data_IF_813076933484
#
_entry.id   IF_813076933484
#
_cell.length_a   1.000
_cell.length_b   1.000
_cell.length_c   1.000
_cell.angle_alpha   90.00
_cell.angle_beta   90.00
_cell.angle_gamma   90.00
#
_symmetry.space_group_name_H-M   'P 1'
#
loop_
_entity.id
_entity.type
_entity.pdbx_description
1 polymer ?
#
# COMPACT_ATOMS: atom_id res chain seq x y z
N UNK A 1 15.34 -15.15 30.18
CA UNK A 1 14.13 -14.54 31.13
C UNK A 1 14.56 -12.83 30.53
N UNK A 2 13.39 -12.86 29.72
CA UNK A 2 13.63 -11.20 29.23
C UNK A 2 12.65 -10.43 30.55
N UNK A 3 13.66 -9.49 31.34
CA UNK A 3 12.89 -8.74 32.31
C UNK A 3 11.51 -8.29 32.04
N UNK A 4 10.41 -8.32 32.34
CA UNK A 4 8.75 -8.33 31.86
C UNK A 4 9.07 -6.36 32.12
N UNK A 5 9.34 -6.23 31.55
CA UNK A 5 9.45 -4.05 31.58
C UNK A 5 7.84 -3.87 31.88
N UNK A 6 7.33 -2.85 32.86
CA UNK A 6 6.34 -2.68 33.36
C UNK A 6 6.07 -1.25 32.26
N UNK A 7 5.02 -1.85 31.46
CA UNK A 7 4.75 -0.39 30.63
C UNK A 7 3.90 0.67 31.45
N UNK A 8 4.09 1.90 31.73
CA UNK A 8 3.23 3.24 31.67
C UNK A 8 2.93 4.27 30.80
N UNK A 9 2.19 5.05 31.35
CA UNK A 9 1.84 6.16 30.46
C UNK A 9 2.48 7.06 30.04
N UNK A 10 2.93 7.63 29.38
CA UNK A 10 4.10 8.12 29.36
C UNK A 10 5.32 7.48 28.65
N UNK A 11 5.22 6.19 28.71
CA UNK A 11 6.32 5.46 28.29
C UNK A 11 6.48 5.38 26.32
N UNK A 12 7.88 5.47 25.58
CA UNK A 12 8.27 5.83 24.46
C UNK A 12 8.73 4.38 23.91
N UNK A 13 8.23 4.22 23.01
CA UNK A 13 9.02 2.67 22.33
C UNK A 13 8.87 3.10 20.68
N UNK A 14 10.17 2.16 20.15
CA UNK A 14 9.87 2.24 18.60
C UNK A 14 9.71 1.00 18.26
N UNK A 15 8.46 0.62 17.32
CA UNK A 15 8.40 -0.59 16.64
C UNK A 15 9.22 -1.14 15.68
N UNK A 16 9.22 -2.05 15.10
CA UNK A 16 10.06 -3.21 14.34
C UNK A 16 10.62 -2.28 12.92
N UNK A 17 9.83 -1.07 12.40
CA UNK A 17 9.75 -0.54 10.93
C UNK A 17 10.04 1.30 11.78
N UNK A 18 10.70 1.11 12.91
CA UNK A 18 11.31 2.70 13.28
C UNK A 18 10.43 3.71 13.28
N UNK A 19 9.21 3.38 14.00
CA UNK A 19 8.21 4.44 13.99
C UNK A 19 8.00 4.29 15.26
N UNK A 20 8.03 5.88 15.76
CA UNK A 20 7.78 6.04 17.33
C UNK A 20 6.93 5.99 17.78
N UNK A 21 6.49 6.08 19.39
CA UNK A 21 5.15 5.87 19.84
C UNK A 21 5.00 6.26 21.42
N UNK A 22 4.00 6.68 21.64
CA UNK A 22 4.19 7.22 23.19
C UNK A 22 2.65 6.06 23.94
N UNK A 23 2.94 5.72 24.76
CA UNK A 23 1.66 5.22 25.45
C UNK A 23 0.62 6.11 26.37
N UNK A 24 -0.15 6.55 25.52
CA UNK A 24 -1.37 7.53 26.30
C UNK A 24 -2.35 7.40 27.16
N UNK A 25 -2.50 5.77 27.64
CA UNK A 25 -3.78 5.24 28.37
C UNK A 25 -3.34 3.89 28.20
N UNK A 26 -3.18 3.11 29.70
CA UNK A 26 -3.54 2.07 30.13
C UNK A 26 -4.98 1.41 30.79
N UNK A 27 -5.75 0.86 30.06
CA UNK A 27 -6.68 0.42 30.86
C UNK A 27 -6.76 -1.13 31.51
N UNK A 28 -6.16 -2.08 30.16
CA UNK A 28 -5.29 -3.42 30.88
C UNK A 28 -4.77 -4.26 29.87
N UNK A 29 -3.89 -5.19 29.52
CA UNK A 29 -3.19 -5.52 28.74
C UNK A 29 -3.58 -5.78 27.73
N UNK A 30 -4.86 -5.88 27.05
CA UNK A 30 -5.32 -5.87 26.05
C UNK A 30 -5.76 -4.58 24.80
N UNK A 31 -6.27 -3.19 26.07
CA UNK A 31 -6.72 -2.47 25.68
C UNK A 31 -5.82 -1.07 26.48
N UNK A 32 -4.65 -0.91 25.39
CA UNK A 32 -3.63 -0.32 25.94
C UNK A 32 -3.83 0.99 24.36
N UNK A 33 -4.00 2.42 24.70
CA UNK A 33 -3.94 3.02 23.99
C UNK A 33 -2.32 4.30 23.86
N UNK A 34 -1.98 3.83 22.09
CA UNK A 34 -1.30 4.62 21.90
C UNK A 34 -1.39 5.81 21.16
N UNK A 35 -0.46 6.61 20.94
CA UNK A 35 0.12 7.59 19.89
C UNK A 35 1.41 7.63 19.50
N UNK A 36 1.28 7.75 18.19
CA UNK A 36 2.36 7.10 16.98
C UNK A 36 2.92 8.94 16.74
N UNK A 37 4.06 8.96 16.46
CA UNK A 37 4.80 10.82 16.08
C UNK A 37 4.12 11.45 15.03
N UNK A 38 3.36 10.16 13.83
CA UNK A 38 2.99 10.68 12.67
C UNK A 38 1.41 10.88 13.05
N UNK A 39 1.18 11.26 14.72
CA UNK A 39 -0.60 11.46 15.01
C UNK A 39 -1.03 10.37 15.03
N UNK A 40 -1.87 9.45 14.37
CA UNK A 40 -2.51 8.24 14.64
C UNK A 40 -2.60 7.80 15.74
N UNK A 41 -3.30 7.22 16.23
CA UNK A 41 -3.65 6.30 17.24
C UNK A 41 -4.42 5.29 17.11
N UNK A 42 -3.50 4.47 18.20
CA UNK A 42 -4.26 2.91 17.98
C UNK A 42 -4.48 2.46 19.39
N UNK A 43 -5.58 1.61 19.26
CA UNK A 43 -5.59 0.76 20.72
C UNK A 43 -4.70 -0.92 20.29
N UNK A 44 -3.80 -1.29 21.33
CA UNK A 44 -3.11 -2.19 21.30
C UNK A 44 -2.73 -3.48 22.32
N UNK A 45 -2.69 -4.20 22.22
CA UNK A 45 -2.27 -5.30 23.22
C UNK A 45 -0.91 -4.66 23.70
N UNK A 46 -0.63 -5.06 25.55
CA UNK A 46 0.51 -4.57 26.26
C UNK A 46 1.40 -5.73 25.82
N UNK A 47 1.28 -6.90 24.84
CA UNK A 47 2.61 -7.78 24.13
C UNK A 47 2.82 -7.41 23.14
N UNK A 48 2.03 -6.58 22.45
CA UNK A 48 2.43 -6.17 20.79
C UNK A 48 3.35 -5.03 21.01
N UNK A 49 3.32 -4.53 22.46
CA UNK A 49 4.54 -3.03 22.76
C UNK A 49 5.95 -3.67 22.94
N UNK A 50 5.49 -4.95 24.02
CA UNK A 50 6.77 -5.72 24.20
C UNK A 50 7.54 -6.33 23.39
N UNK A 51 6.76 -7.04 22.06
CA UNK A 51 7.68 -7.78 21.34
C UNK A 51 8.12 -6.33 19.97
N UNK A 52 7.54 -5.16 19.92
CA UNK A 52 7.66 -4.00 19.31
C UNK A 52 6.63 -4.46 18.03
N UNK A 53 5.97 -5.59 17.89
CA UNK A 53 4.85 -5.24 16.85
C UNK A 53 4.14 -4.98 16.54
N UNK A 54 3.58 -3.46 17.25
CA UNK A 54 3.04 -2.60 16.57
C UNK A 54 2.87 -2.04 15.87
N UNK A 55 1.88 -1.80 14.68
CA UNK A 55 2.26 -1.36 13.13
C UNK A 55 1.62 0.05 13.26
N UNK A 56 1.88 1.14 12.21
CA UNK A 56 1.00 2.82 12.51
C UNK A 56 1.08 2.21 10.43
N UNK A 57 -0.18 3.02 10.71
CA UNK A 57 -1.05 2.82 9.73
C UNK A 57 0.24 3.63 7.78
N UNK A 58 0.78 4.53 8.93
CA UNK A 58 1.73 5.24 7.71
C UNK A 58 3.27 4.19 7.81
N UNK A 59 3.34 2.99 8.13
CA UNK A 59 4.23 2.21 8.43
C UNK A 59 4.70 2.07 6.69
N UNK A 60 5.64 2.40 6.39
CA UNK A 60 6.19 1.68 4.81
C UNK A 60 6.14 0.31 4.43
N UNK A 61 5.24 -0.53 4.72
CA UNK A 61 5.33 -1.49 4.63
C UNK A 61 5.22 -2.51 4.08
N UNK A 62 4.88 -1.66 2.13
CA UNK A 62 4.85 -2.48 0.99
C UNK A 62 5.99 -1.69 0.37
N UNK A 63 7.10 -2.60 -0.13
CA UNK A 63 8.30 -2.58 -0.88
C UNK A 63 9.24 -1.04 -0.17
N UNK A 64 9.01 -0.73 1.09
CA UNK A 64 9.89 0.12 2.11
C UNK A 64 9.27 1.49 1.45
N UNK A 65 8.10 1.64 0.79
CA UNK A 65 7.60 2.97 -0.13
C UNK A 65 6.46 2.92 0.67
N UNK A 66 5.22 2.16 0.25
CA UNK A 66 4.06 2.44 0.29
C UNK A 66 3.54 1.58 1.74
N UNK A 67 2.42 2.86 2.16
CA UNK A 67 2.05 2.47 3.37
C UNK A 67 -0.06 2.72 3.46
N UNK A 68 -0.38 1.70 4.21
CA UNK A 68 -1.71 2.09 4.27
C UNK A 68 -2.97 3.09 4.22
N UNK A 69 -2.72 3.38 5.28
CA UNK A 69 -2.66 4.84 5.50
C UNK A 69 -3.89 4.53 6.58
N UNK A 70 -4.90 6.11 7.16
CA UNK A 70 -5.91 5.93 7.94
C UNK A 70 -6.88 6.42 6.65
N UNK A 71 -8.01 5.20 6.48
CA UNK A 71 -9.05 5.55 6.15
C UNK A 71 -10.14 4.71 5.30
N UNK A 72 -11.17 5.49 4.97
CA UNK A 72 -12.14 3.78 4.41
C UNK A 72 -12.25 2.85 3.59
N UNK A 73 -11.05 2.96 3.00
CA UNK A 73 -10.90 1.52 2.16
C UNK A 73 -9.97 0.38 2.81
N UNK A 74 -11.15 -0.48 3.16
CA UNK A 74 -10.10 -1.76 3.79
C UNK A 74 -9.35 -2.39 2.66
N UNK A 75 -8.15 -2.97 3.42
CA UNK A 75 -7.09 -3.84 2.22
C UNK A 75 -7.36 -4.82 2.22
N UNK A 76 -8.64 -5.57 3.11
CA UNK A 76 -9.07 -6.79 3.43
C UNK A 76 -9.88 -6.90 3.82
N UNK A 77 -11.18 -7.96 3.20
CA UNK A 77 -12.74 -8.34 3.59
C UNK A 77 -12.76 -10.13 4.12
N UNK A 78 -13.03 -10.31 4.85
CA UNK A 78 -13.29 -11.85 5.11
C UNK A 78 -11.77 -12.77 5.01
N UNK A 79 -10.61 -11.89 5.76
CA UNK A 79 -9.50 -12.24 5.50
C UNK A 79 -8.54 -12.55 4.10
N UNK A 80 -9.44 -12.24 2.94
CA UNK A 80 -9.23 -11.74 1.59
C UNK A 80 -8.48 -10.43 1.25
N UNK A 81 -7.77 -10.34 0.88
CA UNK A 81 -7.01 -9.26 0.00
C UNK A 81 -7.78 -8.27 -0.93
N UNK A 82 -8.46 -7.01 -0.99
CA UNK A 82 -9.54 -6.57 -1.88
C UNK A 82 -8.91 -6.22 -3.61
N UNK A 83 -9.80 -6.30 -4.43
CA UNK A 83 -9.71 -5.92 -5.82
C UNK A 83 -8.50 -4.53 -5.76
N UNK A 84 -8.76 -3.86 -5.30
CA UNK A 84 -8.26 -2.62 -4.95
C UNK A 84 -6.68 -2.39 -4.47
N UNK A 85 -6.81 -3.01 -3.19
CA UNK A 85 -5.21 -3.00 -2.53
C UNK A 85 -4.26 -4.66 -3.47
N UNK A 86 -5.06 -5.12 -3.99
CA UNK A 86 -4.33 -6.20 -4.73
C UNK A 86 -4.02 -4.92 -6.19
N UNK A 87 -4.82 -4.51 -7.18
CA UNK A 87 -4.45 -3.47 -7.66
C UNK A 87 -2.97 -2.71 -7.98
N UNK A 88 -3.26 -1.96 -6.23
CA UNK A 88 -1.98 -1.06 -5.76
C UNK A 88 -0.92 -1.83 -5.37
N UNK A 89 -0.38 -2.93 -4.45
CA UNK A 89 -0.16 -3.82 -4.64
C UNK A 89 1.11 -4.35 -5.79
N UNK A 90 0.25 -4.69 -6.66
CA UNK A 90 0.77 -4.87 -8.00
C UNK A 90 1.50 -3.49 -8.27
N UNK A 91 0.76 -2.68 -8.66
CA UNK A 91 1.63 -1.45 -9.06
C UNK A 91 2.65 -1.33 -8.61
N UNK A 92 2.97 -0.98 -7.12
CA UNK A 92 4.25 -1.13 -6.42
C UNK A 92 4.99 -2.37 -6.72
N UNK A 93 4.73 -3.31 -6.91
CA UNK A 93 5.42 -4.30 -7.08
C UNK A 93 6.26 -4.07 -8.19
N UNK A 94 5.63 -3.80 -9.57
CA UNK A 94 5.97 -3.32 -10.80
C UNK A 94 7.64 -2.41 -10.64
N UNK A 95 7.10 -1.37 -9.63
CA UNK A 95 8.26 -0.46 -9.59
C UNK A 95 9.29 -0.59 -8.72
N UNK A 96 9.43 -1.41 -7.80
CA UNK A 96 10.00 -1.49 -6.62
C UNK A 96 10.97 -2.67 -6.33
N UNK A 97 9.99 -3.90 -7.25
CA UNK A 97 10.81 -5.21 -6.73
C UNK A 97 11.55 -5.72 -7.60
N UNK A 98 13.59 -5.45 -7.15
CA UNK A 98 14.02 -5.70 -7.87
C UNK A 98 13.75 -7.35 -9.19
N UNK A 99 12.94 -8.43 -7.68
CA UNK A 99 13.51 -9.71 -8.93
C UNK A 99 12.25 -9.30 -9.94
N UNK A 100 11.47 -8.52 -10.04
CA UNK A 100 9.97 -8.36 -11.08
C UNK A 100 11.02 -7.48 -12.36
N UNK A 101 11.85 -6.86 -12.16
CA UNK A 101 12.14 -5.41 -12.75
C UNK A 101 13.46 -6.30 -13.23
N UNK A 102 13.96 -7.28 -13.08
CA UNK A 102 15.07 -8.24 -13.67
C UNK A 102 14.26 -8.65 -14.89
N UNK A 103 13.18 -10.15 -14.38
CA UNK A 103 12.00 -10.99 -15.17
C UNK A 103 11.69 -9.75 -16.50
N UNK A 104 11.26 -8.58 -15.90
CA UNK A 104 10.58 -7.61 -16.58
C UNK A 104 10.96 -6.19 -17.29
N UNK A 105 11.86 -6.28 -17.67
CA UNK A 105 12.76 -5.19 -17.72
C UNK A 105 12.09 -3.90 -18.54
N UNK A 106 10.72 -3.88 -18.71
CA UNK A 106 10.15 -2.51 -18.86
C UNK A 106 9.61 -1.49 -17.80
N UNK A 107 9.65 -2.38 -16.60
CA UNK A 107 9.46 -1.39 -15.59
C UNK A 107 10.65 -1.35 -14.88
N UNK A 108 11.64 -1.25 -15.24
CA UNK A 108 13.21 -0.25 -14.85
C UNK A 108 13.00 0.96 -15.08
N UNK A 109 13.29 1.68 -13.62
CA UNK A 109 12.99 2.85 -13.70
C UNK A 109 11.56 3.28 -14.03
N UNK A 110 10.07 3.13 -13.54
CA UNK A 110 9.31 3.13 -13.22
C UNK A 110 8.98 3.17 -11.83
N UNK A 111 8.50 4.14 -11.62
CA UNK A 111 7.88 4.68 -10.06
C UNK A 111 6.25 5.30 -10.07
N UNK A 112 6.31 5.49 -9.33
CA UNK A 112 4.68 6.12 -8.55
C UNK A 112 5.15 6.81 -7.69
N UNK A 113 3.91 7.86 -8.05
CA UNK A 113 3.37 9.46 -7.95
C UNK A 113 3.43 9.52 -5.95
N UNK A 114 4.74 10.13 -5.40
CA UNK A 114 4.29 10.15 -4.17
C UNK A 114 3.13 10.17 -3.22
N UNK A 115 2.00 10.95 -3.52
CA UNK A 115 0.24 10.84 -3.52
C UNK A 115 -0.15 9.23 -3.52
N UNK A 116 0.03 8.55 -4.13
CA UNK A 116 -0.50 7.07 -4.92
C UNK A 116 0.70 6.19 -3.47
N UNK A 117 1.70 6.52 -2.90
CA UNK A 117 2.19 5.34 -2.04
C UNK A 117 1.43 5.60 -0.65
N UNK A 118 0.51 6.02 -0.50
CA UNK A 118 -1.02 5.72 0.74
C UNK A 118 -2.02 5.09 -0.17
N UNK A 119 -2.00 3.70 0.31
CA UNK A 119 -3.46 3.16 -0.15
C UNK A 119 -4.62 3.59 -0.16
N UNK A 120 -4.61 4.85 0.87
CA UNK A 120 -6.45 5.11 0.89
C UNK A 120 -6.39 6.47 -0.47
N UNK A 121 -5.36 6.92 -0.81
CA UNK A 121 -5.24 7.78 -1.70
C UNK A 121 -5.50 7.04 -3.07
N UNK A 122 -4.43 5.98 -3.44
CA UNK A 122 -4.67 5.38 -4.60
C UNK A 122 -6.02 4.73 -4.68
N UNK A 123 -7.04 4.10 -4.00
CA UNK A 123 -7.80 3.82 -3.64
C UNK A 123 -9.15 5.06 -3.86
N UNK A 124 -9.08 6.15 -3.10
CA UNK A 124 -10.06 7.54 -3.79
C UNK A 124 -9.91 7.67 -5.01
N UNK A 125 -9.30 7.90 -5.81
CA UNK A 125 -8.59 8.26 -7.26
C UNK A 125 -9.07 7.14 -8.03
N UNK A 126 -8.54 5.97 -7.76
CA UNK A 126 -8.73 4.41 -8.73
C UNK A 126 -10.57 4.51 -9.31
N UNK A 127 -11.15 5.05 -8.07
CA UNK A 127 -12.59 5.35 -8.83
C UNK A 127 -13.06 6.16 -9.76
N UNK A 128 -12.25 7.16 -9.77
CA UNK A 128 -12.25 7.86 -11.40
C UNK A 128 -11.36 8.10 -12.34
N UNK A 129 -10.88 6.73 -12.36
CA UNK A 129 -9.89 6.26 -13.58
C UNK A 129 -11.16 5.25 -14.28
N UNK A 130 -10.46 5.89 -15.66
CA UNK A 130 -11.12 5.15 -17.04
C UNK A 130 -11.39 3.82 -16.57
N UNK A 131 -12.24 3.10 -17.48
CA UNK A 131 -12.29 1.47 -17.32
C UNK A 131 -12.39 0.76 -15.53
N UNK A 132 -12.24 2.05 -14.47
CA UNK A 132 -12.23 1.18 -13.08
C UNK A 132 -13.67 0.60 -13.13
N UNK A 133 -15.05 0.99 -13.01
CA UNK A 133 -16.25 0.06 -13.37
C UNK A 133 -16.19 -1.16 -13.84
N UNK A 134 -15.60 -1.16 -15.20
CA UNK A 134 -15.57 -2.45 -16.12
C UNK A 134 -14.22 -3.46 -15.29
N UNK A 135 -13.25 -2.94 -14.83
CA UNK A 135 -12.54 -3.79 -14.04
C UNK A 135 -13.21 -4.42 -12.62
N UNK A 136 -13.95 -3.33 -12.26
CA UNK A 136 -14.08 -3.79 -10.60
C UNK A 136 -15.34 -5.03 -10.71
N UNK A 137 -16.27 -4.83 -11.43
CA UNK A 137 -17.13 -5.87 -11.50
C UNK A 137 -16.62 -7.09 -12.65
N UNK A 138 -15.50 -7.19 -12.65
CA UNK A 138 -14.77 -8.47 -13.80
C UNK A 138 -14.81 -9.05 -12.66
N UNK A 139 -15.23 -10.59 -12.61
CA UNK A 139 -14.31 -11.66 -11.55
C UNK A 139 -13.47 -12.16 -12.68
N UNK A 140 -12.95 -12.16 -14.28
CA UNK A 140 -11.93 -13.01 -14.32
C UNK A 140 -10.62 -12.55 -14.02
N UNK A 141 -10.00 -13.41 -13.54
CA UNK A 141 -8.57 -13.12 -13.40
C UNK A 141 -7.49 -12.38 -14.27
N UNK A 142 -6.88 -11.36 -13.83
CA UNK A 142 -5.88 -11.28 -15.09
C UNK A 142 -6.36 -10.30 -16.16
N UNK A 143 -7.84 -10.29 -16.46
CA UNK A 143 -8.25 -10.02 -18.12
C UNK A 143 -7.88 -8.51 -18.06
N UNK A 144 -7.42 -7.58 -16.98
CA UNK A 144 -7.24 -6.21 -16.68
C UNK A 144 -6.10 -6.01 -15.98
N UNK A 145 -5.68 -4.98 -16.52
CA UNK A 145 -4.23 -4.02 -15.66
C UNK A 145 -4.87 -2.72 -15.30
N UNK A 146 -3.98 -2.10 -14.58
CA UNK A 146 -3.69 -0.83 -14.39
C UNK A 146 -2.27 -0.66 -15.42
N UNK A 147 -2.65 0.44 -16.06
CA UNK A 147 -1.74 0.58 -17.04
C UNK A 147 -1.48 2.15 -16.96
N UNK A 148 0.12 2.88 -17.57
CA UNK A 148 0.43 4.40 -16.78
C UNK A 148 0.83 5.06 -18.57
N UNK A 149 0.76 4.59 -19.46
CA UNK A 149 1.82 4.09 -20.73
C UNK A 149 0.49 4.53 -21.79
N UNK A 150 -0.54 4.43 -21.87
CA UNK A 150 -1.52 4.27 -23.02
C UNK A 150 -2.04 5.57 -22.52
N UNK A 151 -2.51 6.43 -21.87
CA UNK A 151 -2.37 7.76 -22.34
C UNK A 151 -1.47 8.72 -22.59
N UNK A 152 -0.26 8.32 -21.63
CA UNK A 152 0.82 9.39 -22.07
C UNK A 152 2.08 7.72 -22.84
N UNK A 153 2.73 7.75 -24.01
CA UNK A 153 3.61 7.09 -24.20
C UNK A 153 4.96 7.23 -23.50
N UNK A 154 5.49 5.86 -23.53
CA UNK A 154 7.36 6.05 -23.04
C UNK A 154 6.77 6.39 -21.27
N UNK A 155 5.66 7.11 -21.08
CA UNK A 155 5.61 7.19 -19.40
C UNK A 155 6.46 6.27 -18.55
N UNK A 156 7.04 6.83 -17.33
CA UNK A 156 7.67 5.78 -16.19
C UNK A 156 6.57 5.98 -14.73
N UNK A 157 5.79 7.17 -14.77
CA UNK A 157 5.30 7.27 -13.48
C UNK A 157 3.94 6.44 -13.48
N UNK A 158 3.16 5.78 -12.42
CA UNK A 158 1.95 5.59 -12.65
C UNK A 158 1.61 6.57 -11.65
N UNK A 159 0.42 7.50 -11.72
CA UNK A 159 -0.10 8.39 -11.06
C UNK A 159 -1.39 8.99 -11.31
N UNK A 160 -2.31 9.67 -10.70
CA UNK A 160 -3.70 10.00 -10.88
C UNK A 160 -4.03 10.39 -12.32
N UNK A 161 -3.10 11.21 -12.87
CA UNK A 161 -3.55 12.21 -14.48
C UNK A 161 -2.88 10.99 -15.70
N UNK A 162 -2.25 9.85 -15.33
CA UNK A 162 -1.55 9.22 -16.42
C UNK A 162 -2.20 7.67 -16.45
N UNK A 163 -2.90 7.04 -15.18
CA UNK A 163 -3.07 5.82 -15.38
C UNK A 163 -4.71 5.60 -15.99
N UNK A 164 -4.48 4.24 -16.68
CA UNK A 164 -6.30 4.14 -16.14
C UNK A 164 -6.62 2.20 -16.40
N UNK A 165 -7.62 1.74 -16.06
CA UNK A 165 -7.61 0.11 -16.31
C UNK A 165 -7.93 -0.11 -17.64
N UNK A 166 -7.51 -1.43 -17.93
CA UNK A 166 -7.37 -2.01 -19.31
C UNK A 166 -7.91 -3.19 -19.59
N UNK A 167 -8.21 -3.67 -20.47
CA UNK A 167 -8.46 -5.12 -20.83
C UNK A 167 -7.01 -4.96 -21.49
N UNK A 168 -6.71 -6.54 -20.96
CA UNK A 168 -4.95 -6.99 -21.27
C UNK A 168 -5.17 -7.19 -22.76
N UNK A 169 -6.12 -7.72 -23.73
CA UNK A 169 -5.79 -7.35 -25.44
C UNK A 169 -6.12 -5.69 -25.83
N UNK A 170 -6.29 -4.67 -25.24
CA UNK A 170 -6.22 -3.23 -25.66
C UNK A 170 -4.64 -3.09 -25.42
N UNK A 171 -3.97 -3.80 -23.97
CA UNK A 171 -2.68 -3.41 -23.79
C UNK A 171 -1.55 -3.84 -24.47
N UNK A 172 -2.19 -5.22 -25.15
CA UNK A 172 -1.19 -5.61 -25.93
C UNK A 172 -0.57 -4.81 -27.21
N UNK A 173 -1.62 -4.47 -27.75
CA UNK A 173 -1.69 -3.82 -29.09
C UNK A 173 -0.99 -2.69 -29.09
N UNK A 174 -1.01 -2.07 -27.87
CA UNK A 174 -0.45 -0.69 -27.57
C UNK A 174 1.34 -1.22 -27.34
N UNK A 175 1.30 -2.22 -27.01
CA UNK A 175 2.85 -2.31 -26.94
C UNK A 175 3.45 -2.52 -28.62
N UNK A 176 3.03 -3.37 -29.36
CA UNK A 176 3.49 -3.38 -30.54
C UNK A 176 4.29 -2.26 -31.50
N UNK A 177 3.46 -1.25 -31.32
CA UNK A 177 3.49 -0.01 -32.43
C UNK A 177 4.31 1.21 -31.77
N UNK A 178 5.41 1.30 -31.24
CA UNK A 178 6.31 1.98 -30.18
C UNK A 178 7.60 1.29 -30.43
N UNK A 179 7.45 -0.21 -30.70
CA UNK A 179 9.20 -1.01 -30.87
C UNK A 179 9.67 -0.93 -32.46
N UNK A 180 8.83 -0.53 -33.34
CA UNK A 180 9.13 -0.24 -35.07
C UNK A 180 9.75 1.09 -35.34
#
# INVERSE_FOLDING_TARGET
MTKKYDIKVGDRFQNRKGSWYEVVKYNNCEDVMIKFDAGDYSFVQAINIRTGSVKSAYDKSVHGIGCVGEGVFSPTVNGKLTKLYNAWYNMMRRCYNADVQERQPTYKGCTVHPWWHNFQHFAADAHYLDGFEDWYKNDIPHAWALDKDIILPGNKEYGPNACKFVHIEENSKHKGDWYE
#
